data_IF_947066407624
#
_entry.id   IF_947066407624
#
_cell.length_a   1.000
_cell.length_b   1.000
_cell.length_c   1.000
_cell.angle_alpha   90.00
_cell.angle_beta   90.00
_cell.angle_gamma   90.00
#
_symmetry.space_group_name_H-M   'P 1'
#
loop_
_entity.id
_entity.type
_entity.pdbx_description
1 polymer ?
#
# COMPACT_ATOMS: atom_id res chain seq x y z
N UNK A 1 -3.44 -15.44 2.42
CA UNK A 1 -2.52 -14.93 1.89
C UNK A 1 -1.85 -14.20 1.77
N UNK A 2 -0.57 -15.00 1.67
CA UNK A 2 1.12 -14.82 1.78
C UNK A 2 1.67 -13.79 1.05
N UNK A 3 1.49 -12.73 1.59
CA UNK A 3 2.74 -11.30 0.90
C UNK A 3 4.15 -11.23 1.06
N UNK A 4 4.90 -11.39 0.34
CA UNK A 4 6.36 -10.40 0.13
C UNK A 4 6.48 -9.41 -0.27
N UNK A 5 7.05 -8.83 0.63
CA UNK A 5 6.87 -7.14 0.00
C UNK A 5 8.73 -6.41 0.25
N UNK A 6 9.36 -6.49 -1.02
CA UNK A 6 10.59 -5.73 -0.50
C UNK A 6 10.36 -4.10 -0.81
N UNK A 7 10.59 -3.39 0.28
CA UNK A 7 11.24 -2.31 0.21
C UNK A 7 12.30 -1.17 0.14
N UNK A 8 12.84 -0.65 -0.23
CA UNK A 8 13.54 0.25 0.03
C UNK A 8 12.90 1.65 0.39
N UNK A 9 13.88 2.74 1.43
CA UNK A 9 13.01 3.17 2.08
C UNK A 9 12.28 4.68 1.55
N UNK A 10 12.29 5.13 0.02
CA UNK A 10 12.56 5.99 -0.42
C UNK A 10 11.63 6.43 -1.35
N UNK A 11 9.65 5.94 -1.52
CA UNK A 11 9.27 5.96 -2.44
C UNK A 11 8.58 7.26 -2.83
N UNK A 12 8.05 7.74 -3.90
CA UNK A 12 7.47 9.25 -3.57
C UNK A 12 5.96 9.36 -3.98
N UNK A 13 5.14 9.43 -3.17
CA UNK A 13 3.66 9.84 -3.49
C UNK A 13 2.86 8.78 -3.54
N UNK A 14 2.31 8.11 -2.36
CA UNK A 14 1.13 6.69 -2.25
C UNK A 14 -0.03 7.24 -1.75
N UNK A 15 0.09 8.69 -1.35
CA UNK A 15 -1.36 9.62 -0.87
C UNK A 15 -2.52 9.68 -2.08
N UNK A 16 -3.39 9.15 -1.68
CA UNK A 16 -4.92 9.37 -2.67
C UNK A 16 -5.83 10.36 -1.70
N UNK A 17 -6.67 10.97 -2.45
CA UNK A 17 -7.70 11.36 -2.04
C UNK A 17 -8.82 10.95 -3.06
N UNK A 18 -10.33 10.44 -1.73
CA UNK A 18 -11.25 10.06 -2.74
C UNK A 18 -12.11 10.80 -2.30
N UNK A 19 -12.68 11.29 -3.02
CA UNK A 19 -14.74 12.06 -2.75
C UNK A 19 -15.29 10.41 -3.16
N UNK A 20 -16.03 10.33 -2.14
CA UNK A 20 -16.94 9.79 -1.99
C UNK A 20 -18.44 10.38 -1.91
N UNK A 21 -18.83 10.60 -3.46
CA UNK A 21 -20.47 10.81 -3.71
C UNK A 21 -21.23 9.96 -3.55
N UNK A 22 -21.88 9.61 -2.98
CA UNK A 22 -23.01 9.07 -2.36
C UNK A 22 -24.52 9.80 -2.61
N UNK A 23 -25.04 9.29 -3.86
CA UNK A 23 -26.14 10.58 -3.53
C UNK A 23 -27.09 10.21 -2.55
N UNK A 24 -27.57 11.32 -2.45
CA UNK A 24 -28.63 11.33 -1.08
C UNK A 24 -28.01 12.27 0.55
N UNK A 25 -26.66 11.79 0.78
CA UNK A 25 -26.16 12.27 1.81
C UNK A 25 -24.60 13.59 1.51
N UNK A 26 -25.34 14.82 1.98
CA UNK A 26 -24.51 16.07 2.28
C UNK A 26 -23.50 15.86 3.40
N UNK A 27 -22.80 14.80 3.08
CA UNK A 27 -21.30 14.81 3.78
C UNK A 27 -20.35 13.63 3.08
N UNK A 28 -19.87 14.07 2.07
CA UNK A 28 -18.76 13.45 1.72
C UNK A 28 -17.81 13.35 2.25
N UNK A 29 -17.16 12.97 2.95
CA UNK A 29 -15.99 12.70 4.10
C UNK A 29 -14.95 12.74 3.52
N UNK A 30 -13.66 13.44 3.29
CA UNK A 30 -13.06 13.45 2.84
C UNK A 30 -11.51 13.23 3.38
N UNK A 31 -11.64 11.85 3.32
CA UNK A 31 -10.29 10.92 4.31
C UNK A 31 -9.18 10.62 3.84
N UNK A 32 -8.57 11.37 4.37
CA UNK A 32 -6.77 11.03 3.57
C UNK A 32 -6.56 9.53 3.78
N UNK A 33 -6.40 9.23 2.76
CA UNK A 33 -5.96 7.53 2.72
C UNK A 33 -4.79 7.12 2.04
N UNK A 34 -4.01 6.11 2.59
CA UNK A 34 -2.37 5.88 2.40
C UNK A 34 -2.59 4.81 0.93
N UNK A 35 -2.17 4.51 -0.12
CA UNK A 35 -2.21 3.84 -0.78
C UNK A 35 -0.66 2.58 -0.96
N UNK A 36 -1.00 1.64 -0.55
CA UNK A 36 0.41 0.96 -0.60
C UNK A 36 -0.16 -0.37 -2.11
N UNK A 37 0.88 0.27 -3.34
CA UNK A 37 0.23 -0.25 -4.39
C UNK A 37 0.35 -1.89 -4.20
N UNK A 38 -0.36 -3.06 -5.49
CA UNK A 38 -0.20 -4.42 -5.32
C UNK A 38 0.32 -4.80 -7.36
N UNK A 39 0.89 -5.89 -6.95
CA UNK A 39 0.88 -6.45 -8.24
C UNK A 39 0.50 -7.75 -8.85
N UNK A 40 -0.14 -7.84 -9.83
CA UNK A 40 -0.52 -8.78 -10.86
C UNK A 40 0.45 -9.28 -11.91
N UNK A 41 1.58 -8.32 -11.82
CA UNK A 41 2.91 -9.02 -12.32
C UNK A 41 3.56 -10.41 -11.65
N UNK A 42 4.27 -9.88 -10.84
CA UNK A 42 4.66 -10.68 -10.19
C UNK A 42 3.85 -11.82 -9.17
N UNK A 43 3.32 -12.47 -9.46
CA UNK A 43 2.30 -12.87 -8.96
C UNK A 43 2.20 -14.34 -9.45
N UNK A 44 1.95 -15.63 -8.60
CA UNK A 44 1.87 -16.71 -8.93
C UNK A 44 0.81 -17.35 -9.44
N UNK A 45 -0.34 -16.60 -9.49
CA UNK A 45 -1.44 -16.29 -10.58
C UNK A 45 -1.13 -16.86 -11.84
N UNK A 46 0.29 -16.35 -12.04
CA UNK A 46 1.00 -16.48 -13.55
C UNK A 46 1.02 -18.21 -14.02
N UNK A 47 1.04 -19.40 -13.09
CA UNK A 47 0.92 -20.61 -12.98
C UNK A 47 -0.43 -20.91 -13.32
N UNK A 48 -1.35 -20.16 -13.85
CA UNK A 48 -2.76 -20.46 -14.33
C UNK A 48 -2.50 -20.37 -16.08
N UNK A 49 -1.57 -19.59 -16.62
CA UNK A 49 -1.84 -19.39 -17.62
C UNK A 49 -0.37 -19.51 -18.20
N UNK A 50 0.57 -18.46 -18.42
CA UNK A 50 1.33 -17.71 -19.07
C UNK A 50 2.91 -18.11 -18.10
N UNK A 51 2.91 -19.23 -17.30
CA UNK A 51 4.08 -19.72 -16.36
C UNK A 51 4.21 -21.24 -16.03
N UNK A 52 4.70 -22.14 -16.92
CA UNK A 52 4.14 -23.50 -16.76
C UNK A 52 5.73 -24.30 -15.37
N UNK A 53 6.71 -23.46 -15.25
CA UNK A 53 8.03 -24.21 -14.28
C UNK A 53 8.06 -23.54 -13.51
N UNK A 54 8.73 -23.70 -12.47
CA UNK A 54 9.45 -23.16 -11.49
C UNK A 54 10.48 -22.40 -11.79
N UNK A 55 10.90 -22.52 -12.56
CA UNK A 55 12.30 -21.68 -13.26
C UNK A 55 11.67 -20.65 -13.63
N UNK A 56 10.58 -20.82 -14.94
CA UNK A 56 10.07 -19.34 -15.40
C UNK A 56 9.76 -18.40 -14.21
N UNK A 57 8.80 -19.12 -13.59
CA UNK A 57 8.21 -17.98 -12.60
C UNK A 57 9.44 -17.42 -11.79
N UNK A 58 10.39 -18.08 -11.58
CA UNK A 58 11.78 -17.48 -10.19
C UNK A 58 12.47 -16.31 -11.28
N UNK A 59 12.54 -16.64 -12.49
CA UNK A 59 13.32 -15.97 -13.76
C UNK A 59 12.68 -14.66 -13.75
N UNK A 60 11.37 -14.51 -14.16
CA UNK A 60 11.01 -13.49 -13.91
C UNK A 60 10.61 -12.35 -12.88
N UNK A 61 10.47 -13.21 -11.70
CA UNK A 61 10.87 -12.56 -10.73
C UNK A 61 12.05 -11.81 -10.38
N UNK A 62 12.52 -12.80 -9.94
CA UNK A 62 14.07 -12.62 -10.16
C UNK A 62 15.04 -11.14 -10.96
N UNK A 63 14.58 -11.11 -12.47
CA UNK A 63 14.19 -9.88 -13.38
C UNK A 63 14.07 -8.78 -13.06
N UNK A 64 12.88 -8.83 -12.32
CA UNK A 64 11.69 -7.36 -11.54
C UNK A 64 12.65 -7.12 -10.59
N UNK A 65 13.26 -8.31 -9.61
CA UNK A 65 13.94 -7.61 -8.65
C UNK A 65 14.85 -7.09 -8.92
N UNK A 66 15.85 -7.99 -10.00
CA UNK A 66 17.32 -7.01 -9.96
C UNK A 66 17.46 -5.92 -10.59
N UNK A 67 16.50 -5.80 -11.50
CA UNK A 67 16.25 -4.00 -11.63
C UNK A 67 15.93 -2.87 -10.68
N UNK A 68 14.90 -3.52 -10.00
CA UNK A 68 14.54 -2.28 -8.99
C UNK A 68 15.89 -2.28 -7.94
N UNK A 69 16.36 -3.13 -7.63
CA UNK A 69 17.61 -3.04 -6.29
C UNK A 69 19.08 -2.29 -7.68
N UNK A 70 18.87 -2.78 -8.58
CA UNK A 70 19.78 -1.69 -9.72
C UNK A 70 19.67 -0.28 -10.09
N UNK A 71 18.73 -0.11 -9.85
CA UNK A 71 17.67 1.27 -9.40
C UNK A 71 17.45 1.88 -7.82
N UNK A 72 17.52 0.99 -7.18
CA UNK A 72 17.69 1.35 -5.51
C UNK A 72 18.84 1.97 -5.22
N UNK A 73 19.61 1.78 -6.05
CA UNK A 73 21.06 2.83 -5.93
C UNK A 73 21.21 4.25 -5.71
N UNK A 74 20.35 4.80 -6.45
CA UNK A 74 19.78 5.94 -6.33
C UNK A 74 17.96 6.40 -6.36
N UNK A 75 17.44 5.39 -6.61
CA UNK A 75 16.32 5.74 -5.98
C UNK A 75 15.34 4.32 -5.69
N UNK A 76 15.60 4.40 -4.30
CA UNK A 76 14.76 3.01 -3.60
C UNK A 76 13.02 3.18 -4.02
N UNK A 77 12.77 1.60 -4.35
CA UNK A 77 11.57 1.41 -4.78
C UNK A 77 11.00 0.28 -4.14
N UNK A 78 9.47 -0.24 -4.01
CA UNK A 78 8.81 -1.51 -3.56
C UNK A 78 8.64 -2.55 -4.83
N UNK A 79 8.55 -3.57 -4.23
CA UNK A 79 7.87 -4.63 -4.71
C UNK A 79 6.86 -5.42 -4.21
N UNK A 80 5.91 -5.98 -4.89
CA UNK A 80 4.72 -7.31 -4.09
C UNK A 80 5.00 -8.17 -4.66
N UNK A 81 4.91 -9.77 -4.26
CA UNK A 81 5.06 -10.66 -4.73
C UNK A 81 3.69 -11.44 -3.88
N UNK A 82 2.67 -11.81 -5.01
CA UNK A 82 1.38 -12.18 -4.80
C UNK A 82 1.43 -13.80 -4.63
N UNK A 83 1.12 -14.47 -3.67
CA UNK A 83 1.25 -15.79 -3.37
C UNK A 83 -0.17 -16.77 -2.94
N UNK A 84 0.21 -18.00 -3.28
CA UNK A 84 -1.54 -18.83 -3.26
C UNK A 84 -1.03 -19.70 -2.48
N UNK A 85 -1.39 -20.41 -1.63
CA UNK A 85 -1.43 -21.67 -0.89
C UNK A 85 -1.23 -22.89 -2.18
N UNK A 86 -2.72 -22.96 -2.79
CA UNK A 86 -2.76 -23.44 -3.91
C UNK A 86 -2.54 -23.66 -5.08
N UNK A 87 -1.43 -22.62 -5.16
CA UNK A 87 -0.30 -22.42 -7.20
C UNK A 87 0.93 -22.54 -5.85
N UNK A 88 1.42 -22.24 -5.09
CA UNK A 88 3.14 -21.89 -5.44
C UNK A 88 3.18 -23.27 -4.04
N UNK A 89 2.54 -23.44 -3.03
CA UNK A 89 2.67 -24.33 -2.58
C UNK A 89 2.51 -25.80 -2.68
N UNK A 90 2.42 -25.81 -4.52
CA UNK A 90 2.86 -27.62 -4.92
C UNK A 90 4.34 -27.49 -4.83
N UNK A 91 4.99 -28.89 -4.73
CA UNK A 91 6.15 -28.86 -4.04
C UNK A 91 7.02 -28.25 -5.82
N UNK A 92 6.46 -28.88 -7.02
CA UNK A 92 7.40 -28.72 -8.32
C UNK A 92 7.38 -26.51 -8.65
N UNK A 93 6.84 -25.83 -7.64
CA UNK A 93 6.14 -24.46 -7.48
C UNK A 93 6.92 -23.77 -6.64
N UNK A 94 6.76 -24.65 -5.57
CA UNK A 94 7.85 -24.04 -4.33
C UNK A 94 9.47 -23.96 -4.66
N UNK A 95 9.64 -25.00 -4.96
CA UNK A 95 11.27 -24.55 -5.46
C UNK A 95 11.63 -23.12 -6.15
N UNK A 96 10.99 -22.52 -7.03
CA UNK A 96 10.66 -21.10 -7.38
C UNK A 96 10.59 -20.21 -6.29
N UNK A 97 10.09 -20.15 -5.39
CA UNK A 97 9.89 -19.56 -3.89
C UNK A 97 10.94 -19.30 -3.20
N UNK A 98 11.51 -20.51 -3.11
CA UNK A 98 12.95 -21.21 -2.02
C UNK A 98 13.98 -20.26 -3.06
N UNK A 99 14.43 -20.58 -4.28
CA UNK A 99 15.51 -19.99 -4.97
C UNK A 99 15.59 -18.73 -4.71
N UNK A 100 14.24 -17.93 -5.05
CA UNK A 100 13.93 -16.71 -4.82
C UNK A 100 14.20 -15.69 -3.20
N UNK A 101 13.74 -16.57 -2.90
CA UNK A 101 14.41 -16.08 -1.36
C UNK A 101 15.33 -16.48 -1.07
N UNK A 102 16.81 -17.46 -1.42
CA UNK A 102 17.78 -17.44 -1.71
C UNK A 102 18.70 -16.46 -2.30
N UNK A 103 17.75 -15.88 -3.64
CA UNK A 103 18.82 -14.91 -4.46
C UNK A 103 18.68 -13.99 -3.47
N UNK A 104 17.40 -13.52 -2.82
CA UNK A 104 17.20 -12.27 -1.91
C UNK A 104 18.33 -12.19 -0.92
N UNK A 105 18.31 -13.14 -0.41
CA UNK A 105 19.27 -13.37 0.70
C UNK A 105 20.43 -13.26 0.86
N UNK A 106 21.18 -12.99 -0.87
CA UNK A 106 22.58 -12.53 -0.87
C UNK A 106 22.58 -11.37 -1.35
N UNK A 107 21.83 -10.57 -1.11
CA UNK A 107 21.54 -8.51 -1.51
C UNK A 107 21.27 -8.12 -0.04
N UNK A 108 22.68 -6.87 0.13
CA UNK A 108 22.09 -6.06 1.31
C UNK A 108 21.48 -5.10 1.38
N UNK A 109 21.00 -3.87 1.97
CA UNK A 109 19.93 -3.20 1.59
C UNK A 109 18.98 -3.74 1.79
N UNK A 110 18.42 -5.14 1.35
CA UNK A 110 17.02 -5.41 0.96
C UNK A 110 16.12 -5.42 2.51
N UNK A 111 15.39 -5.10 2.62
CA UNK A 111 14.14 -4.51 3.56
C UNK A 111 12.88 -5.77 3.46
N UNK A 112 12.82 -6.88 3.90
CA UNK A 112 11.52 -7.63 3.58
C UNK A 112 10.44 -7.19 4.68
N UNK A 113 9.17 -6.93 4.21
CA UNK A 113 8.45 -5.61 5.33
C UNK A 113 6.53 -6.90 4.75
N UNK A 114 6.06 -6.12 6.08
CA UNK A 114 4.57 -6.86 5.95
C UNK A 114 4.28 -5.21 5.66
N UNK A 115 3.08 -5.06 5.01
CA UNK A 115 2.42 -3.82 3.99
C UNK A 115 2.41 -2.96 5.48
N UNK A 116 1.66 -3.33 6.51
CA UNK A 116 1.63 -2.47 7.28
C UNK A 116 2.63 -1.45 8.07
N UNK A 117 3.86 -2.38 7.83
CA UNK A 117 5.30 -1.76 8.02
C UNK A 117 5.62 -0.46 7.16
N UNK A 118 5.26 -1.03 6.10
CA UNK A 118 5.76 -0.17 5.06
C UNK A 118 4.87 1.01 4.90
N UNK A 119 3.20 1.12 5.53
CA UNK A 119 2.42 1.73 5.88
C UNK A 119 2.74 2.72 7.22
N UNK A 120 3.13 2.66 7.81
CA UNK A 120 4.06 3.11 8.97
C UNK A 120 5.08 3.84 8.85
N UNK A 121 5.88 3.24 8.28
CA UNK A 121 7.22 4.11 7.43
C UNK A 121 6.80 5.06 6.96
N UNK A 122 6.10 4.76 6.21
CA UNK A 122 5.52 5.69 5.20
C UNK A 122 4.74 7.24 5.88
N UNK A 123 3.89 6.77 7.29
CA UNK A 123 3.09 7.68 7.71
C UNK A 123 3.83 8.62 9.03
N UNK A 124 5.48 7.70 9.09
CA UNK A 124 6.57 8.72 10.06
C UNK A 124 7.29 9.59 8.87
N UNK A 125 7.74 8.89 7.91
CA UNK A 125 8.68 9.69 6.95
C UNK A 125 8.11 10.26 6.05
N UNK A 126 7.21 10.30 5.37
CA UNK A 126 6.47 11.00 4.28
C UNK A 126 4.85 11.61 4.88
N UNK A 127 4.40 12.26 5.69
CA UNK A 127 3.36 13.04 6.05
C UNK A 127 2.47 13.44 4.90
N UNK A 128 1.28 13.21 4.75
CA UNK A 128 0.91 13.90 3.98
C UNK A 128 1.13 15.61 3.77
N UNK A 129 1.55 16.41 2.72
CA UNK A 129 1.86 17.29 3.19
C UNK A 129 0.96 18.44 3.14
N UNK A 130 -0.33 18.29 2.68
CA UNK A 130 -1.70 19.14 3.10
C UNK A 130 -2.78 19.08 4.19
N UNK A 131 -3.16 20.28 4.52
CA UNK A 131 -4.26 20.78 5.02
C UNK A 131 -4.87 19.30 4.39
N UNK A 132 -5.41 18.35 4.96
CA UNK A 132 -6.69 17.86 4.78
C UNK A 132 -7.65 18.42 4.52
N UNK A 133 -8.76 18.69 3.80
CA UNK A 133 -9.88 19.56 3.97
C UNK A 133 -11.11 19.60 4.63
N UNK A 134 -10.66 18.75 5.92
CA UNK A 134 -11.14 18.71 7.10
C UNK A 134 -10.74 19.96 8.18
N UNK A 135 -9.18 20.62 7.77
CA UNK A 135 -9.51 21.43 8.76
C UNK A 135 -9.90 22.80 8.86
N UNK A 136 -10.52 23.08 7.38
CA UNK A 136 -11.48 24.09 7.17
C UNK A 136 -12.38 23.65 8.06
N UNK A 137 -13.24 22.91 8.82
CA UNK A 137 -14.34 22.51 9.53
C UNK A 137 -14.49 23.49 10.91
N UNK A 138 -13.23 23.54 11.63
CA UNK A 138 -13.27 23.97 12.82
C UNK A 138 -14.36 25.30 12.72
N UNK A 139 -14.44 26.15 11.82
CA UNK A 139 -15.19 27.64 11.51
C UNK A 139 -16.59 27.36 11.08
N UNK A 140 -16.50 26.42 10.14
CA UNK A 140 -17.88 25.83 9.53
C UNK A 140 -18.88 25.28 10.76
N UNK A 141 -18.13 24.67 11.39
CA UNK A 141 -19.00 23.71 12.39
C UNK A 141 -19.77 24.43 13.35
N UNK A 142 -18.88 25.84 13.25
CA UNK A 142 -20.04 26.83 14.21
C UNK A 142 -20.68 27.54 13.69
N UNK A 143 -21.04 27.03 12.29
CA UNK A 143 -22.23 28.05 11.43
C UNK A 143 -23.18 26.68 10.78
N UNK A 144 -22.79 25.86 11.07
CA UNK A 144 -23.85 24.90 10.69
C UNK A 144 -24.65 23.95 11.39
N UNK A 145 -24.20 24.10 12.99
CA UNK A 145 -24.97 23.25 14.09
C UNK A 145 -25.63 24.61 14.96
N UNK A 146 -26.44 24.62 14.70
CA UNK A 146 -27.79 25.94 15.03
C UNK A 146 -26.93 26.14 16.54
N UNK A 147 -26.92 27.68 16.79
CA UNK A 147 -26.87 27.85 18.11
C UNK A 147 -28.57 27.59 18.44
N UNK A 148 -28.65 26.82 19.82
CA UNK A 148 -29.73 26.86 20.29
C UNK A 148 -29.89 27.74 21.08
N UNK A 149 -31.08 28.47 20.47
CA UNK A 149 -30.85 29.77 21.53
C UNK A 149 -31.53 29.03 22.97
N UNK A 150 -30.61 29.76 23.74
CA UNK A 150 -30.48 29.64 25.49
C UNK A 150 -31.76 30.30 25.76
N UNK A 151 -33.06 30.57 25.69
CA UNK A 151 -34.06 31.08 26.31
C UNK A 151 -34.18 30.96 27.84
N UNK A 152 -33.05 31.98 28.14
CA UNK A 152 -32.89 32.65 29.70
C UNK A 152 -35.00 32.34 29.90
N UNK A 153 -35.05 32.04 31.33
CA UNK A 153 -36.09 32.14 31.72
C UNK A 153 -36.43 33.69 32.30
N UNK A 154 -37.40 34.22 32.28
CA UNK A 154 -38.15 35.61 32.36
C UNK A 154 -38.90 34.89 33.61
N UNK A 155 -38.59 35.42 35.31
CA UNK A 155 -39.51 35.83 35.95
C UNK A 155 -38.37 36.95 36.60
N UNK A 156 -39.48 37.53 37.29
CA UNK A 156 -40.19 36.96 38.22
C UNK A 156 -41.76 37.41 38.56
#
# INVERSE_FOLDING_TARGET
>A
MSELHFAAPNLRDLWQNSRSESAGIRCARNTRRLVVPYSLTHNDGKYAGSVGTSGEWFAFVRDGFDTLYAEGATAPKMMSVGLHMRLIGHPARAAGLARLLDHIGKHEGVWVARRIDIAGHWLAHHPFPGRGLNEQDSLIKRLSCGARDEVEPADP
#
